data_IF_245247736323
#
_entry.id   IF_245247736323
#
_cell.length_a   1.000
_cell.length_b   1.000
_cell.length_c   1.000
_cell.angle_alpha   90.00
_cell.angle_beta   90.00
_cell.angle_gamma   90.00
#
_symmetry.space_group_name_H-M   'P 1'
#
loop_
_entity.id
_entity.type
_entity.pdbx_description
1 polymer ?
2 polymer ?
3 water ?
#
loop_
_entity_poly.entity_id
_entity_poly.type
_entity_poly.pdbx_seq_one_letter_code
_entity_poly.pdbx_strand_id
2 'polyribonucleotide' 'GGGGUUUUAAUUUUCCCC' ?
#
# COMPACT_ATOMS: atom_id res chain seq x y z
N UNK A 42 20.48 23.74 -22.54
CA UNK A 42 20.58 22.43 -21.95
C UNK A 42 21.61 21.57 -22.70
N UNK A 43 21.42 21.49 -24.00
CA UNK A 43 22.27 20.74 -24.86
C UNK A 43 22.39 21.55 -26.13
N UNK A 47 26.74 19.94 -23.94
CA UNK A 47 26.68 18.93 -22.89
C UNK A 47 25.86 17.75 -23.37
N UNK A 48 26.42 16.55 -23.24
CA UNK A 48 25.78 15.34 -23.72
C UNK A 48 25.02 14.73 -22.57
N UNK A 49 23.67 14.62 -22.69
CA UNK A 49 22.94 13.98 -21.60
C UNK A 49 23.38 12.54 -21.46
N UNK A 50 23.75 12.16 -20.25
CA UNK A 50 24.23 10.83 -19.98
C UNK A 50 23.08 9.81 -19.98
N UNK A 51 23.39 8.61 -19.50
CA UNK A 51 22.42 7.60 -19.08
C UNK A 51 21.82 7.99 -17.72
N UNK A 52 22.64 8.59 -16.87
CA UNK A 52 22.20 8.90 -15.48
C UNK A 52 21.14 9.97 -15.44
N UNK A 53 21.16 10.93 -16.39
CA UNK A 53 20.09 11.95 -16.46
C UNK A 53 18.75 11.31 -16.84
N UNK A 54 18.73 10.57 -17.97
CA UNK A 54 17.57 9.72 -18.37
C UNK A 54 17.16 8.75 -17.26
N UNK A 55 18.09 8.10 -16.58
CA UNK A 55 17.71 7.24 -15.42
C UNK A 55 17.06 8.05 -14.26
N UNK A 56 17.57 9.24 -13.93
CA UNK A 56 16.90 10.11 -12.93
C UNK A 56 15.53 10.55 -13.40
N UNK A 57 15.46 11.08 -14.62
CA UNK A 57 14.18 11.53 -15.19
C UNK A 57 13.14 10.39 -15.18
N UNK A 58 13.53 9.20 -15.67
CA UNK A 58 12.61 8.03 -15.78
C UNK A 58 12.10 7.58 -14.42
N UNK A 59 12.96 7.53 -13.42
CA UNK A 59 12.54 7.23 -12.03
C UNK A 59 11.57 8.28 -11.47
N UNK A 60 11.95 9.57 -11.62
CA UNK A 60 11.12 10.69 -11.20
C UNK A 60 9.69 10.59 -11.71
N UNK A 61 9.55 10.32 -13.00
CA UNK A 61 8.23 10.16 -13.64
C UNK A 61 7.54 8.88 -13.21
N UNK A 62 8.30 7.85 -12.86
CA UNK A 62 7.73 6.59 -12.37
C UNK A 62 7.11 6.71 -10.98
N UNK A 63 7.68 7.60 -10.20
CA UNK A 63 7.16 7.86 -8.91
C UNK A 63 7.15 9.34 -8.60
N UNK A 64 6.12 10.05 -9.02
CA UNK A 64 5.02 9.47 -9.80
C UNK A 64 4.30 10.56 -10.58
N UNK A 65 3.22 10.22 -11.29
CA UNK A 65 2.81 8.84 -11.64
C UNK A 65 2.48 8.80 -13.12
N UNK A 66 3.25 9.55 -13.90
CA UNK A 66 3.05 9.66 -15.34
C UNK A 66 4.01 8.65 -16.00
N UNK A 67 3.57 7.39 -15.92
CA UNK A 67 4.32 6.24 -16.43
C UNK A 67 4.45 6.27 -17.96
N UNK A 68 3.36 6.63 -18.65
CA UNK A 68 3.40 6.84 -20.11
C UNK A 68 4.43 7.89 -20.59
N UNK A 69 4.67 8.92 -19.76
CA UNK A 69 5.73 9.91 -20.05
C UNK A 69 7.11 9.23 -19.95
N UNK A 70 7.28 8.38 -18.93
CA UNK A 70 8.56 7.68 -18.64
C UNK A 70 9.11 6.84 -19.80
N UNK A 71 8.23 6.04 -20.38
CA UNK A 71 8.60 5.06 -21.40
C UNK A 71 8.90 5.69 -22.76
N UNK A 72 8.44 6.92 -22.99
CA UNK A 72 8.80 7.61 -24.23
C UNK A 72 10.21 8.22 -24.18
N UNK A 73 10.78 8.36 -22.98
CA UNK A 73 12.18 8.75 -22.81
C UNK A 73 13.10 7.58 -23.08
N UNK A 74 12.73 6.44 -22.50
CA UNK A 74 13.32 5.12 -22.74
C UNK A 74 13.49 4.84 -24.24
N UNK A 75 12.49 5.20 -25.03
CA UNK A 75 12.57 5.17 -26.50
C UNK A 75 13.52 6.28 -26.98
N UNK A 76 13.17 7.51 -26.63
CA UNK A 76 13.91 8.70 -27.05
C UNK A 76 15.42 8.61 -26.79
N UNK A 77 15.83 7.96 -25.71
CA UNK A 77 17.27 7.74 -25.46
C UNK A 77 17.91 6.70 -26.42
N UNK A 78 17.19 5.60 -26.70
CA UNK A 78 17.76 4.56 -27.57
C UNK A 78 17.94 5.08 -29.01
N UNK A 79 17.02 5.91 -29.49
CA UNK A 79 17.16 6.59 -30.80
C UNK A 79 18.25 7.67 -30.86
N UNK A 80 18.75 8.10 -29.69
CA UNK A 80 19.73 9.18 -29.58
C UNK A 80 21.19 8.70 -29.50
N UNK A 81 21.38 7.37 -29.40
CA UNK A 81 22.71 6.76 -29.32
C UNK A 81 23.07 6.35 -27.91
N UNK A 82 22.15 6.63 -26.96
CA UNK A 82 22.36 6.43 -25.52
C UNK A 82 21.71 5.10 -25.12
N UNK A 83 22.52 4.17 -24.64
CA UNK A 83 22.08 2.82 -24.42
C UNK A 83 21.62 2.62 -22.97
N UNK A 84 20.35 2.24 -22.76
CA UNK A 84 19.92 1.84 -21.42
C UNK A 84 20.74 0.72 -20.78
N UNK A 85 20.79 0.75 -19.46
CA UNK A 85 21.70 -0.07 -18.66
C UNK A 85 20.86 -0.84 -17.64
N UNK A 86 21.51 -1.50 -16.71
CA UNK A 86 20.83 -2.32 -15.75
C UNK A 86 19.89 -1.49 -14.89
N UNK A 87 20.31 -0.28 -14.51
CA UNK A 87 19.50 0.62 -13.69
C UNK A 87 18.34 1.20 -14.48
N UNK A 88 18.55 1.51 -15.75
CA UNK A 88 17.43 1.92 -16.58
C UNK A 88 16.32 0.83 -16.68
N UNK A 89 16.71 -0.45 -16.81
CA UNK A 89 15.71 -1.52 -16.82
C UNK A 89 15.04 -1.73 -15.46
N UNK A 90 15.80 -1.57 -14.37
CA UNK A 90 15.26 -1.77 -13.01
C UNK A 90 14.27 -0.69 -12.57
N UNK A 91 14.49 0.54 -13.02
CA UNK A 91 13.62 1.68 -12.76
C UNK A 91 12.25 1.39 -13.37
N UNK A 92 12.21 1.28 -14.69
CA UNK A 92 10.99 0.94 -15.45
C UNK A 92 10.29 -0.32 -14.92
N UNK A 93 11.06 -1.35 -14.58
CA UNK A 93 10.47 -2.60 -14.06
C UNK A 93 9.72 -2.38 -12.75
N UNK A 94 10.27 -1.50 -11.89
CA UNK A 94 9.62 -1.08 -10.59
C UNK A 94 8.47 -0.11 -10.83
N UNK A 95 8.65 0.83 -11.75
CA UNK A 95 7.55 1.65 -12.22
C UNK A 95 6.36 0.84 -12.68
N UNK A 96 6.60 -0.09 -13.59
CA UNK A 96 5.53 -0.92 -14.14
C UNK A 96 4.89 -1.88 -13.13
N UNK A 97 5.60 -2.32 -12.08
CA UNK A 97 4.98 -3.15 -11.05
C UNK A 97 4.06 -2.31 -10.13
N UNK A 98 4.54 -1.16 -9.70
CA UNK A 98 3.70 -0.26 -8.88
C UNK A 98 2.40 0.12 -9.58
N UNK A 99 2.49 0.57 -10.83
CA UNK A 99 1.29 0.77 -11.66
C UNK A 99 0.56 -0.54 -12.02
N UNK A 100 0.88 -1.66 -11.38
CA UNK A 100 0.15 -2.91 -11.56
C UNK A 100 0.20 -3.51 -12.97
N UNK A 101 1.26 -3.21 -13.69
CA UNK A 101 1.51 -3.74 -15.02
C UNK A 101 2.67 -4.69 -14.80
N UNK A 102 2.41 -5.73 -14.02
CA UNK A 102 3.38 -6.76 -13.71
C UNK A 102 3.74 -7.57 -14.97
N UNK A 103 2.73 -8.05 -15.67
CA UNK A 103 2.97 -8.80 -16.91
C UNK A 103 3.78 -7.98 -17.93
N UNK A 104 3.54 -6.66 -18.03
CA UNK A 104 4.37 -5.79 -18.87
C UNK A 104 5.78 -5.57 -18.28
N UNK A 105 5.94 -5.79 -16.97
CA UNK A 105 7.25 -5.68 -16.32
C UNK A 105 8.19 -6.79 -16.75
N UNK A 106 7.71 -8.02 -16.69
CA UNK A 106 8.48 -9.20 -17.15
C UNK A 106 8.84 -9.18 -18.65
N UNK A 107 8.03 -8.53 -19.47
CA UNK A 107 8.46 -8.21 -20.84
C UNK A 107 9.85 -7.54 -20.89
N UNK A 108 10.02 -6.47 -20.10
CA UNK A 108 11.31 -5.72 -20.05
C UNK A 108 12.49 -6.52 -19.52
N UNK A 109 12.26 -7.29 -18.47
CA UNK A 109 13.19 -8.29 -18.01
C UNK A 109 13.63 -9.21 -19.19
N UNK A 110 12.65 -9.79 -19.91
CA UNK A 110 13.00 -10.62 -21.04
C UNK A 110 13.88 -9.80 -21.93
N UNK A 111 13.43 -8.62 -22.34
CA UNK A 111 14.25 -7.71 -23.18
C UNK A 111 15.69 -7.42 -22.69
N UNK A 112 15.91 -7.25 -21.38
CA UNK A 112 17.29 -7.05 -20.86
C UNK A 112 18.18 -8.24 -21.24
N UNK A 113 17.68 -9.44 -20.98
CA UNK A 113 18.45 -10.67 -21.04
C UNK A 113 18.85 -10.89 -22.49
N UNK A 114 17.86 -10.82 -23.40
CA UNK A 114 18.07 -10.78 -24.85
C UNK A 114 19.19 -9.87 -25.31
N UNK A 115 19.23 -8.67 -24.72
CA UNK A 115 20.30 -7.67 -24.96
C UNK A 115 21.63 -8.03 -24.37
N UNK A 116 21.66 -8.95 -23.41
CA UNK A 116 22.88 -9.26 -22.72
C UNK A 116 23.24 -8.22 -21.69
N UNK A 117 22.23 -7.47 -21.23
CA UNK A 117 22.26 -6.61 -20.02
C UNK A 117 21.81 -7.52 -18.89
N UNK A 118 22.77 -8.04 -18.13
CA UNK A 118 22.44 -9.00 -17.09
C UNK A 118 21.56 -8.40 -15.95
N UNK A 119 20.46 -9.09 -15.59
CA UNK A 119 19.74 -8.68 -14.38
C UNK A 119 20.55 -9.00 -13.12
N UNK A 120 20.62 -8.05 -12.19
CA UNK A 120 21.47 -8.18 -10.98
C UNK A 120 20.60 -8.42 -9.75
N UNK A 121 21.13 -8.28 -8.53
CA UNK A 121 20.31 -8.55 -7.33
C UNK A 121 19.09 -7.64 -7.27
N UNK A 122 19.25 -6.42 -7.77
CA UNK A 122 18.22 -5.39 -7.59
C UNK A 122 17.05 -5.76 -8.45
N UNK A 123 17.32 -6.01 -9.74
CA UNK A 123 16.31 -6.45 -10.72
C UNK A 123 15.48 -7.57 -10.14
N UNK A 124 16.15 -8.55 -9.56
CA UNK A 124 15.47 -9.67 -8.91
C UNK A 124 14.61 -9.26 -7.69
N UNK A 125 15.15 -8.40 -6.82
CA UNK A 125 14.37 -7.83 -5.66
C UNK A 125 13.10 -7.05 -6.06
N UNK A 126 13.24 -6.09 -6.96
CA UNK A 126 12.09 -5.50 -7.66
C UNK A 126 11.06 -6.53 -8.14
N UNK A 127 11.50 -7.60 -8.82
CA UNK A 127 10.57 -8.65 -9.28
C UNK A 127 9.97 -9.43 -8.10
N UNK A 128 10.79 -9.78 -7.11
CA UNK A 128 10.32 -10.58 -5.94
C UNK A 128 9.26 -9.85 -5.09
N UNK A 129 9.45 -8.52 -4.91
CA UNK A 129 8.48 -7.64 -4.28
C UNK A 129 7.19 -7.47 -5.11
N UNK A 130 7.35 -7.13 -6.39
CA UNK A 130 6.22 -6.90 -7.31
C UNK A 130 5.25 -8.06 -7.43
N UNK A 131 5.81 -9.28 -7.46
CA UNK A 131 5.07 -10.53 -7.54
C UNK A 131 4.38 -10.87 -6.25
N UNK A 132 5.03 -10.57 -5.11
CA UNK A 132 4.40 -10.79 -3.82
C UNK A 132 3.17 -9.87 -3.79
N UNK A 133 3.36 -8.57 -4.03
CA UNK A 133 2.27 -7.57 -3.90
C UNK A 133 1.12 -7.71 -4.92
N UNK A 134 1.36 -8.38 -6.05
CA UNK A 134 0.27 -8.83 -6.97
C UNK A 134 -0.30 -10.22 -6.65
N UNK A 135 0.07 -10.82 -5.51
CA UNK A 135 -0.37 -12.15 -5.11
C UNK A 135 0.17 -13.35 -5.89
N UNK A 136 1.43 -13.29 -6.36
CA UNK A 136 2.04 -14.39 -7.09
C UNK A 136 3.16 -15.00 -6.23
N UNK A 137 2.85 -15.28 -4.96
CA UNK A 137 3.92 -15.63 -4.03
C UNK A 137 4.82 -16.72 -4.62
N UNK A 138 4.26 -17.83 -5.08
CA UNK A 138 5.12 -18.92 -5.62
C UNK A 138 5.92 -18.56 -6.87
N UNK A 139 5.43 -17.65 -7.71
CA UNK A 139 6.30 -17.07 -8.74
C UNK A 139 7.52 -16.44 -8.07
N UNK A 140 7.28 -15.54 -7.12
CA UNK A 140 8.36 -14.82 -6.38
C UNK A 140 9.37 -15.78 -5.76
N UNK A 141 8.90 -16.89 -5.18
CA UNK A 141 9.83 -17.88 -4.60
C UNK A 141 10.64 -18.65 -5.67
N UNK A 142 10.16 -18.60 -6.91
CA UNK A 142 10.91 -19.11 -8.05
C UNK A 142 12.13 -18.28 -8.30
N UNK A 143 11.93 -16.98 -8.45
CA UNK A 143 13.06 -16.06 -8.66
C UNK A 143 14.07 -16.09 -7.51
N UNK A 144 13.59 -16.28 -6.28
CA UNK A 144 14.50 -16.48 -5.15
C UNK A 144 15.47 -17.69 -5.42
N UNK A 145 14.95 -18.77 -6.03
CA UNK A 145 15.78 -19.96 -6.50
C UNK A 145 16.70 -19.62 -7.64
N UNK A 146 16.16 -18.94 -8.64
CA UNK A 146 16.88 -18.57 -9.86
C UNK A 146 18.04 -17.62 -9.66
N UNK A 147 17.88 -16.65 -8.74
CA UNK A 147 18.96 -15.76 -8.32
C UNK A 147 20.19 -16.52 -7.95
N UNK A 148 20.03 -17.53 -7.08
CA UNK A 148 21.17 -18.35 -6.71
C UNK A 148 21.69 -19.24 -7.85
N UNK A 149 20.89 -19.59 -8.81
CA UNK A 149 21.42 -20.40 -9.85
C UNK A 149 22.31 -19.59 -10.74
N UNK A 150 22.03 -18.30 -10.83
CA UNK A 150 22.87 -17.40 -11.64
C UNK A 150 24.06 -16.76 -10.94
N UNK A 151 24.32 -17.10 -9.69
CA UNK A 151 25.54 -16.64 -8.99
C UNK A 151 25.34 -15.32 -8.24
N UNK A 152 24.09 -14.90 -8.11
CA UNK A 152 23.71 -13.70 -7.39
C UNK A 152 23.43 -14.12 -5.97
N UNK A 153 24.11 -13.50 -5.00
CA UNK A 153 23.81 -13.74 -3.58
C UNK A 153 22.48 -13.05 -3.25
N UNK A 154 21.59 -13.73 -2.51
CA UNK A 154 20.40 -13.01 -2.04
C UNK A 154 20.85 -11.97 -1.04
N UNK A 155 20.11 -10.86 -0.94
CA UNK A 155 20.34 -9.69 0.03
C UNK A 155 19.56 -9.61 1.33
N UNK A 156 19.96 -8.59 2.16
CA UNK A 156 19.20 -8.08 3.34
C UNK A 156 17.85 -7.61 2.85
N UNK A 157 17.82 -6.87 1.76
CA UNK A 157 16.53 -6.52 1.11
C UNK A 157 15.76 -7.66 0.53
N UNK A 158 16.45 -8.66 -0.10
CA UNK A 158 15.83 -9.88 -0.65
C UNK A 158 15.15 -10.63 0.49
N UNK A 159 15.86 -10.81 1.60
CA UNK A 159 15.23 -11.51 2.72
C UNK A 159 14.08 -10.72 3.33
N UNK A 160 14.26 -9.39 3.46
CA UNK A 160 13.20 -8.49 3.92
C UNK A 160 12.03 -8.56 2.98
N UNK A 161 12.24 -8.22 1.73
CA UNK A 161 11.19 -8.37 0.70
C UNK A 161 10.38 -9.71 0.79
N UNK A 162 11.05 -10.84 1.05
CA UNK A 162 10.37 -12.16 1.11
C UNK A 162 9.73 -12.48 2.46
N UNK A 163 10.40 -12.08 3.54
CA UNK A 163 9.75 -12.17 4.84
C UNK A 163 8.46 -11.33 4.90
N UNK A 164 8.47 -10.17 4.24
CA UNK A 164 7.25 -9.41 4.15
C UNK A 164 6.14 -10.19 3.42
N UNK A 165 6.41 -10.62 2.19
CA UNK A 165 5.48 -11.46 1.39
C UNK A 165 4.95 -12.62 2.19
N UNK A 166 5.84 -13.33 2.86
CA UNK A 166 5.44 -14.49 3.64
C UNK A 166 4.46 -14.09 4.69
N UNK A 167 4.74 -13.02 5.43
CA UNK A 167 3.88 -12.57 6.54
C UNK A 167 2.53 -12.22 6.01
N UNK A 168 2.50 -11.36 4.98
CA UNK A 168 1.26 -10.95 4.34
C UNK A 168 0.48 -12.06 3.62
N UNK A 169 1.16 -13.17 3.33
CA UNK A 169 0.54 -14.37 2.76
C UNK A 169 0.04 -15.35 3.83
N UNK A 170 -0.11 -14.85 5.06
CA UNK A 170 -0.45 -15.68 6.20
C UNK A 170 0.48 -16.86 6.32
N UNK A 171 1.79 -16.62 6.33
CA UNK A 171 2.74 -17.71 6.55
C UNK A 171 3.87 -17.25 7.45
N UNK A 172 3.57 -17.17 8.74
CA UNK A 172 4.47 -16.57 9.73
C UNK A 172 5.67 -17.48 10.00
N UNK A 173 5.38 -18.76 10.17
CA UNK A 173 6.43 -19.74 10.50
C UNK A 173 7.46 -20.01 9.34
N UNK A 174 7.11 -19.62 8.11
CA UNK A 174 8.08 -19.51 7.00
C UNK A 174 8.88 -18.21 7.05
N UNK A 175 8.20 -17.12 7.42
CA UNK A 175 8.83 -15.81 7.67
C UNK A 175 9.92 -15.98 8.72
N UNK A 176 9.58 -16.55 9.87
CA UNK A 176 10.61 -16.84 10.90
C UNK A 176 11.71 -17.87 10.50
N UNK A 177 11.47 -18.69 9.47
CA UNK A 177 12.51 -19.56 8.91
C UNK A 177 13.53 -18.70 8.19
N UNK A 178 13.04 -17.92 7.23
CA UNK A 178 13.87 -16.97 6.46
C UNK A 178 14.67 -16.00 7.33
N UNK A 179 14.13 -15.69 8.51
CA UNK A 179 14.86 -14.88 9.48
C UNK A 179 16.00 -15.68 10.11
N UNK A 180 15.75 -16.94 10.47
CA UNK A 180 16.83 -17.86 10.90
C UNK A 180 17.92 -18.07 9.85
N UNK A 181 17.54 -18.00 8.58
CA UNK A 181 18.45 -18.27 7.45
C UNK A 181 19.42 -17.11 7.16
N UNK A 182 19.00 -15.84 7.32
CA UNK A 182 19.89 -14.68 7.16
C UNK A 182 21.05 -14.76 8.12
N UNK A 183 20.71 -15.06 9.38
CA UNK A 183 21.72 -15.08 10.43
C UNK A 183 22.69 -16.22 10.13
N UNK A 184 22.15 -17.38 9.73
CA UNK A 184 22.96 -18.54 9.24
C UNK A 184 24.01 -18.12 8.17
N UNK A 185 23.62 -17.18 7.30
CA UNK A 185 24.52 -16.56 6.30
C UNK A 185 25.14 -15.23 6.76
N UNK A 186 25.18 -14.96 8.06
CA UNK A 186 25.56 -13.64 8.57
C UNK A 186 25.20 -12.40 7.74
N UNK A 187 23.96 -12.32 7.27
CA UNK A 187 23.42 -11.07 6.73
C UNK A 187 22.74 -10.47 7.90
N UNK A 188 23.15 -9.25 8.25
CA UNK A 188 22.71 -8.59 9.50
C UNK A 188 21.24 -8.19 9.36
N UNK A 189 20.38 -8.73 10.24
CA UNK A 189 19.00 -8.23 10.23
C UNK A 189 18.99 -6.80 10.68
N UNK A 190 18.18 -6.00 10.00
CA UNK A 190 18.15 -4.58 10.25
C UNK A 190 16.75 -4.14 10.73
N UNK A 191 16.49 -2.84 10.67
CA UNK A 191 15.34 -2.27 11.35
C UNK A 191 14.15 -2.51 10.51
N UNK A 192 14.34 -2.52 9.20
CA UNK A 192 13.29 -3.00 8.28
C UNK A 192 12.95 -4.51 8.51
N UNK A 193 13.94 -5.32 8.84
CA UNK A 193 13.69 -6.75 9.11
C UNK A 193 12.83 -6.89 10.33
N UNK A 194 13.31 -6.36 11.45
CA UNK A 194 12.57 -6.46 12.71
C UNK A 194 11.19 -5.81 12.64
N UNK A 195 11.09 -4.69 11.95
CA UNK A 195 9.81 -4.01 11.86
C UNK A 195 8.79 -4.80 11.13
N UNK A 196 9.23 -5.51 10.10
CA UNK A 196 8.41 -6.46 9.30
C UNK A 196 7.91 -7.68 10.08
N UNK A 197 8.79 -8.31 10.86
CA UNK A 197 8.35 -9.48 11.63
C UNK A 197 7.28 -9.10 12.67
N UNK A 198 7.56 -7.97 13.39
CA UNK A 198 6.67 -7.28 14.40
C UNK A 198 5.32 -6.99 13.78
N UNK A 199 5.33 -6.36 12.61
CA UNK A 199 4.08 -6.15 11.89
C UNK A 199 3.39 -7.48 11.70
N UNK A 200 4.17 -8.47 11.19
CA UNK A 200 3.71 -9.84 10.98
C UNK A 200 3.07 -10.45 12.19
N UNK A 201 3.79 -10.45 13.30
CA UNK A 201 3.29 -11.05 14.52
C UNK A 201 2.03 -10.32 15.06
N UNK A 202 1.97 -8.99 14.94
CA UNK A 202 0.79 -8.25 15.36
C UNK A 202 -0.41 -8.65 14.49
N UNK A 203 -0.24 -8.54 13.18
CA UNK A 203 -1.32 -8.90 12.25
C UNK A 203 -1.78 -10.39 12.35
N UNK A 204 -1.01 -11.27 12.99
CA UNK A 204 -1.52 -12.60 13.35
C UNK A 204 -2.09 -12.69 14.79
N UNK A 205 -2.34 -11.56 15.42
CA UNK A 205 -2.80 -11.56 16.81
C UNK A 205 -1.74 -11.97 17.83
N UNK A 206 -0.52 -12.16 17.37
CA UNK A 206 0.56 -12.65 18.21
C UNK A 206 1.26 -11.43 18.84
N UNK A 207 0.48 -10.62 19.54
CA UNK A 207 0.93 -9.35 20.07
C UNK A 207 2.08 -9.43 21.06
N UNK A 208 1.95 -10.30 22.07
CA UNK A 208 2.98 -10.45 23.10
C UNK A 208 4.31 -11.05 22.60
N UNK A 209 4.32 -11.57 21.36
CA UNK A 209 5.56 -12.00 20.71
C UNK A 209 6.20 -10.86 19.90
N UNK A 210 5.37 -10.00 19.30
CA UNK A 210 5.84 -8.73 18.67
C UNK A 210 6.60 -7.85 19.69
N UNK A 211 5.93 -7.58 20.79
CA UNK A 211 6.52 -6.89 21.92
C UNK A 211 7.85 -7.58 22.26
N UNK A 212 7.84 -8.91 22.41
CA UNK A 212 9.08 -9.70 22.64
C UNK A 212 10.16 -9.55 21.59
N UNK A 213 9.78 -9.20 20.37
CA UNK A 213 10.76 -8.97 19.30
C UNK A 213 11.31 -7.55 19.28
N UNK A 214 10.45 -6.58 19.65
CA UNK A 214 10.85 -5.19 19.90
C UNK A 214 11.90 -5.05 21.01
N UNK A 215 11.67 -5.71 22.14
CA UNK A 215 12.67 -5.81 23.19
C UNK A 215 14.03 -6.29 22.64
N UNK A 216 14.00 -7.40 21.91
CA UNK A 216 15.20 -8.08 21.40
C UNK A 216 15.99 -7.17 20.46
N UNK A 217 15.25 -6.56 19.55
CA UNK A 217 15.81 -5.59 18.64
C UNK A 217 16.72 -4.60 19.37
N UNK A 218 16.24 -3.99 20.46
CA UNK A 218 16.99 -2.94 21.17
C UNK A 218 18.23 -3.50 21.88
N UNK A 219 18.07 -4.58 22.64
CA UNK A 219 19.22 -5.21 23.31
C UNK A 219 20.24 -5.76 22.29
N UNK A 220 19.79 -6.06 21.07
CA UNK A 220 20.66 -6.43 19.93
C UNK A 220 21.18 -5.17 19.16
N UNK A 221 20.64 -4.00 19.49
CA UNK A 221 21.23 -2.72 19.17
C UNK A 221 20.80 -2.13 17.83
N UNK A 222 19.73 -2.65 17.24
CA UNK A 222 19.19 -2.09 16.00
C UNK A 222 18.09 -1.20 16.49
N UNK A 223 18.18 0.09 16.19
CA UNK A 223 17.26 1.03 16.83
C UNK A 223 15.94 1.15 16.10
N UNK A 224 14.82 1.09 16.87
CA UNK A 224 13.51 1.35 16.30
C UNK A 224 13.37 2.77 15.80
N UNK A 225 12.40 2.93 14.93
CA UNK A 225 12.12 4.18 14.32
C UNK A 225 10.64 4.41 14.36
N UNK A 226 10.21 5.52 13.78
CA UNK A 226 8.80 5.91 13.75
C UNK A 226 7.90 4.79 13.27
N UNK A 227 8.38 3.99 12.31
CA UNK A 227 7.61 2.89 11.65
C UNK A 227 7.46 1.66 12.56
N UNK A 228 8.55 1.17 13.12
CA UNK A 228 8.49 0.25 14.27
C UNK A 228 7.40 0.60 15.28
N UNK A 229 7.53 1.79 15.91
CA UNK A 229 6.63 2.23 17.03
C UNK A 229 5.21 2.35 16.51
N UNK A 230 5.04 2.93 15.33
CA UNK A 230 3.70 3.02 14.74
C UNK A 230 3.02 1.70 14.26
N UNK A 231 3.80 0.62 14.00
CA UNK A 231 3.21 -0.71 13.73
C UNK A 231 2.76 -1.20 15.06
N UNK A 232 3.64 -1.14 16.05
CA UNK A 232 3.23 -1.57 17.37
C UNK A 232 2.01 -0.79 17.88
N UNK A 233 1.91 0.50 17.55
CA UNK A 233 0.79 1.34 18.02
C UNK A 233 -0.43 0.93 17.19
N UNK A 234 -0.21 0.47 15.96
CA UNK A 234 -1.30 -0.26 15.20
C UNK A 234 -1.72 -1.55 15.86
N UNK A 235 -0.75 -2.32 16.33
CA UNK A 235 -1.08 -3.56 17.02
C UNK A 235 -2.01 -3.33 18.18
N UNK A 236 -1.46 -2.73 19.21
CA UNK A 236 -2.14 -2.49 20.46
C UNK A 236 -3.55 -1.89 20.23
N UNK A 237 -3.67 -0.89 19.35
CA UNK A 237 -4.98 -0.31 19.04
C UNK A 237 -5.95 -1.37 18.52
N UNK A 238 -5.51 -2.20 17.56
CA UNK A 238 -6.37 -3.24 16.97
C UNK A 238 -6.75 -4.34 17.98
N UNK A 239 -5.90 -4.62 18.97
CA UNK A 239 -6.25 -5.49 20.10
C UNK A 239 -7.02 -4.81 21.25
N UNK A 240 -7.76 -3.73 20.97
CA UNK A 240 -8.50 -3.06 22.02
C UNK A 240 -7.67 -2.51 23.17
N UNK A 241 -6.36 -2.32 22.95
CA UNK A 241 -5.41 -1.88 23.98
C UNK A 241 -5.02 -0.43 23.69
N UNK A 242 -6.01 0.45 23.80
CA UNK A 242 -5.80 1.89 23.52
C UNK A 242 -4.91 2.63 24.51
N UNK A 243 -5.07 2.36 25.80
CA UNK A 243 -4.20 2.96 26.83
C UNK A 243 -2.75 2.65 26.47
N UNK A 244 -2.50 1.39 26.17
CA UNK A 244 -1.15 0.90 25.90
C UNK A 244 -0.55 1.58 24.64
N UNK A 245 -1.35 1.65 23.58
CA UNK A 245 -1.00 2.39 22.37
C UNK A 245 -0.55 3.81 22.65
N UNK A 246 -1.32 4.55 23.49
CA UNK A 246 -1.01 5.96 23.85
C UNK A 246 0.25 6.01 24.69
N UNK A 247 0.40 5.06 25.62
CA UNK A 247 1.63 4.93 26.42
C UNK A 247 2.88 4.61 25.60
N UNK A 248 2.74 4.03 24.42
CA UNK A 248 3.90 3.85 23.56
C UNK A 248 4.19 5.12 22.77
N UNK A 249 3.13 5.84 22.40
CA UNK A 249 3.23 7.15 21.70
C UNK A 249 3.96 8.28 22.48
N UNK A 250 4.06 8.14 23.79
CA UNK A 250 4.74 9.10 24.62
C UNK A 250 6.15 9.26 24.16
N UNK A 252 9.31 8.89 21.07
CA UNK A 252 8.46 7.84 21.59
C UNK A 252 9.00 7.34 22.91
N UNK A 255 13.42 6.99 23.31
CA UNK A 255 14.04 8.26 22.95
C UNK A 255 13.14 9.07 22.06
N UNK A 256 13.65 10.21 21.66
CA UNK A 256 12.85 11.11 20.87
C UNK A 256 12.70 10.76 19.42
N UNK A 257 11.74 9.87 19.12
CA UNK A 257 11.36 9.63 17.74
C UNK A 257 10.14 10.50 17.48
N UNK A 258 10.25 11.37 16.49
CA UNK A 258 9.20 12.31 16.16
C UNK A 258 8.05 11.62 15.43
N UNK A 259 6.88 11.49 16.07
CA UNK A 259 5.79 10.87 15.28
C UNK A 259 5.50 11.66 13.99
N UNK A 260 5.05 10.98 12.96
CA UNK A 260 4.60 11.56 11.71
C UNK A 260 3.11 11.38 11.56
N UNK A 261 2.59 11.81 10.41
CA UNK A 261 1.16 11.67 10.08
C UNK A 261 0.60 10.28 10.15
N UNK A 262 1.43 9.25 9.96
CA UNK A 262 0.90 7.87 10.00
C UNK A 262 0.64 7.42 11.43
N UNK A 263 1.63 7.60 12.29
CA UNK A 263 1.39 7.34 13.71
C UNK A 263 0.16 8.09 14.23
N UNK A 264 -0.07 9.38 13.87
CA UNK A 264 -1.33 10.07 14.30
C UNK A 264 -2.61 9.47 13.64
N UNK A 265 -2.52 9.03 12.40
CA UNK A 265 -3.64 8.28 11.76
C UNK A 265 -3.96 6.93 12.41
N UNK A 266 -2.93 6.23 12.86
CA UNK A 266 -3.10 5.03 13.68
C UNK A 266 -3.90 5.33 14.92
N UNK A 267 -3.53 6.35 15.65
CA UNK A 267 -4.21 6.62 16.92
C UNK A 267 -5.63 7.13 16.66
N UNK A 268 -5.81 7.95 15.64
CA UNK A 268 -7.11 8.53 15.31
C UNK A 268 -8.10 7.42 14.97
N UNK A 269 -7.69 6.51 14.09
CA UNK A 269 -8.44 5.26 13.77
C UNK A 269 -8.67 4.37 14.98
N UNK A 270 -7.64 4.23 15.80
CA UNK A 270 -7.77 3.57 17.11
C UNK A 270 -8.86 4.18 17.96
N UNK A 271 -8.92 5.52 18.02
CA UNK A 271 -9.95 6.23 18.80
C UNK A 271 -11.35 6.17 18.20
N UNK A 272 -11.50 6.43 16.90
CA UNK A 272 -12.82 6.30 16.25
C UNK A 272 -13.40 4.87 16.42
N UNK A 273 -12.64 3.83 16.09
CA UNK A 273 -13.11 2.43 16.27
C UNK A 273 -13.57 2.18 17.71
N UNK A 274 -12.81 2.70 18.69
CA UNK A 274 -13.22 2.52 20.08
C UNK A 274 -14.39 3.42 20.47
N UNK A 275 -14.80 4.32 19.59
CA UNK A 275 -16.02 5.10 19.77
C UNK A 275 -15.81 6.46 20.44
N UNK A 276 -14.53 6.82 20.63
CA UNK A 276 -14.09 8.09 21.15
C UNK A 276 -13.93 9.10 20.04
N UNK A 277 -15.01 9.41 19.34
CA UNK A 277 -14.92 10.25 18.15
C UNK A 277 -14.42 11.63 18.43
N UNK A 278 -14.80 12.21 19.59
CA UNK A 278 -14.36 13.57 19.95
C UNK A 278 -12.93 13.62 20.52
N UNK A 279 -12.49 12.58 21.23
CA UNK A 279 -11.03 12.41 21.47
C UNK A 279 -10.16 12.29 20.21
N UNK A 280 -10.72 11.83 19.09
CA UNK A 280 -9.99 11.69 17.79
C UNK A 280 -10.09 12.95 16.95
N UNK A 281 -11.18 13.70 17.09
CA UNK A 281 -11.30 15.06 16.56
C UNK A 281 -10.33 16.00 17.30
N UNK A 282 -10.13 15.76 18.60
CA UNK A 282 -9.11 16.45 19.37
C UNK A 282 -7.72 16.16 18.90
N UNK A 283 -7.35 14.90 18.78
CA UNK A 283 -5.99 14.52 18.35
C UNK A 283 -5.67 15.04 16.96
N UNK A 284 -6.69 15.22 16.14
CA UNK A 284 -6.59 15.85 14.81
C UNK A 284 -6.25 17.32 14.87
N UNK A 285 -6.48 17.97 16.04
CA UNK A 285 -6.20 19.38 16.31
C UNK A 285 -4.79 19.94 16.31
N UNK A 286 -3.76 19.50 16.98
CA UNK A 286 -3.61 18.31 17.65
C UNK A 286 -2.42 18.34 18.52
N UNK A 287 -2.55 17.46 19.52
CA UNK A 287 -1.59 17.16 20.58
C UNK A 287 -0.16 16.93 20.09
N UNK A 290 2.69 19.25 17.42
CA UNK A 290 2.10 19.90 16.26
C UNK A 290 3.14 20.10 15.18
N UNK A 291 2.67 20.32 13.97
CA UNK A 291 3.55 20.52 12.85
C UNK A 291 3.29 19.52 11.76
N UNK A 292 2.49 18.52 12.06
CA UNK A 292 2.17 17.44 11.14
C UNK A 292 0.97 17.78 10.26
N UNK A 293 1.16 18.00 8.95
CA UNK A 293 0.01 18.34 8.11
C UNK A 293 -0.83 17.05 7.90
N UNK A 294 -2.12 17.10 8.28
CA UNK A 294 -2.95 15.99 7.90
C UNK A 294 -2.90 15.79 6.41
N UNK A 295 -3.03 14.53 5.99
CA UNK A 295 -3.11 14.19 4.59
C UNK A 295 -4.42 13.45 4.34
N UNK A 296 -4.51 12.71 3.22
CA UNK A 296 -5.77 12.21 2.70
C UNK A 296 -6.31 11.11 3.57
N UNK A 297 -5.42 10.30 4.13
CA UNK A 297 -5.82 9.19 5.02
C UNK A 297 -6.39 9.78 6.34
N UNK A 298 -5.76 10.85 6.87
CA UNK A 298 -6.30 11.50 8.09
C UNK A 298 -7.81 11.71 7.90
N UNK A 299 -8.21 12.31 6.78
CA UNK A 299 -9.60 12.69 6.54
C UNK A 299 -10.48 11.49 6.27
N UNK A 300 -9.97 10.51 5.52
CA UNK A 300 -10.71 9.28 5.27
C UNK A 300 -11.00 8.57 6.59
N UNK A 301 -10.01 8.50 7.46
CA UNK A 301 -10.19 7.80 8.73
C UNK A 301 -11.36 8.44 9.52
N UNK A 302 -11.36 9.79 9.63
CA UNK A 302 -12.42 10.50 10.29
C UNK A 302 -13.74 10.49 9.52
N UNK A 303 -13.65 10.58 8.19
CA UNK A 303 -14.85 10.42 7.33
C UNK A 303 -15.53 9.08 7.51
N UNK A 304 -14.76 8.04 7.78
CA UNK A 304 -15.33 6.70 8.02
C UNK A 304 -15.91 6.60 9.40
N UNK A 305 -15.09 6.96 10.41
CA UNK A 305 -15.53 7.05 11.81
C UNK A 305 -16.87 7.76 12.00
N UNK A 306 -17.04 8.89 11.32
CA UNK A 306 -18.23 9.72 11.46
C UNK A 306 -19.44 9.17 10.69
N UNK A 307 -19.19 8.67 9.48
CA UNK A 307 -20.17 7.77 8.77
C UNK A 307 -20.71 6.60 9.57
N UNK A 308 -19.80 5.79 10.11
CA UNK A 308 -20.20 4.61 10.89
C UNK A 308 -21.17 5.05 11.97
N UNK A 309 -20.76 6.08 12.74
CA UNK A 309 -21.56 6.70 13.83
C UNK A 309 -22.92 7.30 13.42
N UNK A 310 -23.06 7.75 12.20
CA UNK A 310 -24.32 8.32 11.73
C UNK A 310 -24.15 9.79 11.52
N UNK A 311 -23.04 10.37 12.01
CA UNK A 311 -22.76 11.79 11.92
C UNK A 311 -22.38 12.21 10.52
N UNK A 312 -23.33 12.05 9.58
CA UNK A 312 -23.08 12.23 8.14
C UNK A 312 -22.91 13.73 7.83
N UNK A 313 -23.62 14.59 8.55
CA UNK A 313 -23.36 16.02 8.50
C UNK A 313 -21.88 16.34 8.69
N UNK A 314 -21.35 15.90 9.83
CA UNK A 314 -19.98 16.23 10.25
C UNK A 314 -18.98 15.80 9.19
N UNK A 315 -19.08 14.52 8.81
CA UNK A 315 -18.25 13.87 7.79
C UNK A 315 -18.15 14.64 6.49
N UNK A 316 -19.31 14.93 5.88
CA UNK A 316 -19.37 15.60 4.58
C UNK A 316 -18.80 17.01 4.62
N UNK A 317 -18.90 17.67 5.77
CA UNK A 317 -18.23 18.95 5.93
C UNK A 317 -16.74 18.73 6.01
N UNK A 318 -16.25 17.70 6.73
CA UNK A 318 -14.82 17.37 6.61
C UNK A 318 -14.40 17.04 5.18
N UNK A 319 -15.27 16.38 4.42
CA UNK A 319 -15.04 16.06 2.98
C UNK A 319 -15.03 17.32 2.12
N UNK A 320 -15.85 18.32 2.51
CA UNK A 320 -15.86 19.66 1.88
C UNK A 320 -14.65 20.52 2.31
N UNK A 321 -14.21 20.33 3.56
CA UNK A 321 -13.00 20.96 4.11
C UNK A 321 -11.72 20.42 3.45
N UNK A 322 -11.65 19.10 3.23
CA UNK A 322 -10.54 18.46 2.53
C UNK A 322 -10.05 19.26 1.34
N UNK A 323 -10.99 19.58 0.45
CA UNK A 323 -10.65 20.14 -0.85
C UNK A 323 -10.36 21.64 -0.76
N UNK A 324 -10.98 22.33 0.20
CA UNK A 324 -10.58 23.72 0.49
C UNK A 324 -9.09 23.80 0.85
N UNK A 325 -8.61 22.84 1.65
CA UNK A 325 -7.20 22.80 2.09
C UNK A 325 -6.25 22.11 1.09
N UNK A 326 -6.71 21.93 -0.15
CA UNK A 326 -5.91 21.37 -1.24
C UNK A 326 -5.50 19.91 -1.06
N UNK A 327 -6.35 19.12 -0.42
CA UNK A 327 -6.11 17.71 -0.20
C UNK A 327 -7.06 16.92 -1.08
N UNK A 328 -6.58 16.42 -2.17
CA UNK A 328 -7.52 15.74 -3.01
C UNK A 328 -8.10 14.42 -2.51
N UNK A 329 -9.42 14.33 -2.53
CA UNK A 329 -10.12 13.07 -2.25
C UNK A 329 -9.82 11.94 -3.26
N UNK A 330 -9.11 10.91 -2.81
CA UNK A 330 -8.81 9.74 -3.63
C UNK A 330 -10.02 8.76 -3.73
N UNK A 331 -9.78 7.51 -4.13
CA UNK A 331 -10.88 6.53 -4.33
C UNK A 331 -11.49 6.09 -3.00
N UNK A 332 -10.70 6.13 -1.92
CA UNK A 332 -11.17 5.68 -0.60
C UNK A 332 -12.11 6.68 0.09
N UNK A 333 -11.99 7.95 -0.24
CA UNK A 333 -12.88 8.94 0.33
C UNK A 333 -14.28 8.72 -0.23
N UNK A 334 -14.37 8.58 -1.54
CA UNK A 334 -15.65 8.28 -2.17
C UNK A 334 -16.19 6.92 -1.80
N UNK A 335 -15.31 5.96 -1.53
CA UNK A 335 -15.79 4.64 -1.10
C UNK A 335 -16.50 4.66 0.26
N UNK A 336 -15.74 5.06 1.26
CA UNK A 336 -16.23 5.36 2.61
C UNK A 336 -17.60 6.06 2.73
N UNK A 337 -17.82 7.10 1.94
CA UNK A 337 -19.12 7.77 1.90
C UNK A 337 -20.22 6.95 1.17
N UNK A 338 -19.89 6.41 0.00
CA UNK A 338 -20.86 5.60 -0.75
C UNK A 338 -21.41 4.46 0.13
N UNK A 339 -20.56 3.88 0.97
CA UNK A 339 -20.98 2.90 1.95
C UNK A 339 -21.91 3.47 3.02
N UNK A 340 -21.45 4.54 3.68
CA UNK A 340 -22.20 5.28 4.72
C UNK A 340 -23.57 5.65 4.24
N UNK A 341 -23.63 6.19 3.04
CA UNK A 341 -24.91 6.59 2.51
C UNK A 341 -25.84 5.40 2.19
N UNK A 342 -25.32 4.33 1.57
CA UNK A 342 -26.04 3.05 1.34
C UNK A 342 -26.57 2.37 2.59
N UNK A 343 -25.70 2.13 3.54
CA UNK A 343 -26.10 1.53 4.82
C UNK A 343 -27.00 2.42 5.72
N UNK A 344 -26.91 3.76 5.56
CA UNK A 344 -27.93 4.67 6.11
C UNK A 344 -29.25 4.74 5.31
N UNK A 345 -29.42 3.84 4.34
CA UNK A 345 -30.64 3.76 3.58
C UNK A 345 -30.75 4.75 2.44
N UNK A 346 -29.70 5.51 2.17
CA UNK A 346 -29.85 6.69 1.32
C UNK A 346 -29.08 6.45 0.05
N UNK A 347 -29.65 5.58 -0.80
CA UNK A 347 -28.99 5.04 -2.00
C UNK A 347 -28.90 6.06 -3.14
N UNK A 348 -29.92 6.91 -3.26
CA UNK A 348 -29.87 8.09 -4.17
C UNK A 348 -28.60 8.94 -4.06
N UNK A 349 -28.27 9.36 -2.83
CA UNK A 349 -27.11 10.24 -2.59
C UNK A 349 -25.80 9.50 -2.78
N UNK A 350 -25.78 8.23 -2.40
CA UNK A 350 -24.65 7.33 -2.68
C UNK A 350 -24.33 7.29 -4.17
N UNK A 351 -25.37 7.12 -4.99
CA UNK A 351 -25.20 7.15 -6.45
C UNK A 351 -24.78 8.51 -6.98
N UNK A 352 -25.35 9.59 -6.45
CA UNK A 352 -24.85 10.94 -6.69
C UNK A 352 -23.35 10.95 -6.52
N UNK A 353 -22.86 10.60 -5.34
CA UNK A 353 -21.43 10.61 -5.11
C UNK A 353 -20.63 9.84 -6.13
N UNK A 354 -21.14 8.68 -6.56
CA UNK A 354 -20.48 7.80 -7.54
C UNK A 354 -20.43 8.45 -8.93
N UNK A 355 -21.46 9.16 -9.34
CA UNK A 355 -21.43 9.85 -10.62
C UNK A 355 -20.41 10.96 -10.52
N UNK A 356 -20.52 11.74 -9.47
CA UNK A 356 -19.56 12.87 -9.16
C UNK A 356 -18.11 12.44 -9.17
N UNK A 357 -17.87 11.22 -8.67
CA UNK A 357 -16.57 10.55 -8.73
C UNK A 357 -15.94 10.67 -10.11
N UNK A 358 -16.74 10.42 -11.15
CA UNK A 358 -16.28 10.39 -12.55
C UNK A 358 -16.44 11.75 -13.23
N UNK A 359 -17.28 12.63 -12.67
CA UNK A 359 -17.31 14.05 -13.05
C UNK A 359 -15.94 14.65 -12.71
N UNK A 360 -15.43 14.30 -11.52
CA UNK A 360 -14.05 14.58 -11.15
C UNK A 360 -13.22 13.54 -11.93
N UNK A 361 -12.03 13.16 -11.44
CA UNK A 361 -11.16 12.22 -12.16
C UNK A 361 -10.91 10.85 -11.54
N UNK A 362 -11.41 10.63 -10.33
CA UNK A 362 -11.02 9.43 -9.58
C UNK A 362 -11.72 8.23 -10.20
N UNK A 363 -10.97 7.25 -10.65
CA UNK A 363 -11.55 6.09 -11.30
C UNK A 363 -12.02 5.11 -10.23
N UNK A 364 -13.16 4.41 -10.46
CA UNK A 364 -13.60 3.43 -9.46
C UNK A 364 -12.71 2.19 -9.25
N UNK A 365 -13.20 1.32 -8.39
CA UNK A 365 -12.43 0.35 -7.63
C UNK A 365 -13.33 -0.91 -7.52
N UNK A 366 -12.76 -2.00 -7.04
CA UNK A 366 -13.50 -3.25 -6.83
C UNK A 366 -14.45 -2.96 -5.68
N UNK A 367 -13.90 -2.36 -4.63
CA UNK A 367 -14.68 -1.83 -3.47
C UNK A 367 -15.85 -0.91 -3.88
N UNK A 368 -15.61 0.01 -4.82
CA UNK A 368 -16.66 0.94 -5.25
C UNK A 368 -17.81 0.12 -5.73
N UNK A 369 -17.51 -0.77 -6.67
CA UNK A 369 -18.53 -1.63 -7.33
C UNK A 369 -19.10 -2.66 -6.36
N UNK A 370 -18.26 -3.31 -5.60
CA UNK A 370 -18.74 -4.20 -4.56
C UNK A 370 -19.71 -3.58 -3.58
N UNK A 371 -19.38 -2.38 -3.10
CA UNK A 371 -20.29 -1.58 -2.25
C UNK A 371 -21.62 -1.17 -2.92
N UNK A 372 -21.55 -0.63 -4.13
CA UNK A 372 -22.78 -0.26 -4.82
C UNK A 372 -23.60 -1.50 -5.17
N UNK A 373 -22.91 -2.60 -5.55
CA UNK A 373 -23.55 -3.91 -5.85
C UNK A 373 -24.40 -4.36 -4.67
N UNK A 374 -23.74 -4.41 -3.51
CA UNK A 374 -24.39 -4.68 -2.23
C UNK A 374 -25.67 -3.84 -2.12
N UNK A 375 -25.49 -2.52 -2.06
CA UNK A 375 -26.57 -1.58 -1.75
C UNK A 375 -27.69 -1.61 -2.76
N UNK A 376 -27.34 -1.76 -4.03
CA UNK A 376 -28.33 -1.89 -5.09
C UNK A 376 -29.18 -3.14 -4.91
N UNK A 377 -28.58 -4.28 -4.56
CA UNK A 377 -29.33 -5.55 -4.40
C UNK A 377 -30.20 -5.43 -3.18
N UNK A 378 -29.58 -5.03 -2.08
CA UNK A 378 -30.31 -4.82 -0.84
C UNK A 378 -31.41 -3.77 -0.99
N UNK A 379 -31.24 -2.80 -1.90
CA UNK A 379 -32.32 -1.82 -2.18
C UNK A 379 -33.43 -2.38 -3.09
N UNK A 380 -33.69 -3.65 -2.96
CA UNK A 380 -34.62 -4.28 -3.85
C UNK A 380 -34.30 -3.93 -5.29
N UNK A 382 -31.43 -5.07 -9.02
CA UNK A 382 -30.90 -6.36 -9.36
C UNK A 382 -30.37 -6.21 -10.74
N UNK A 383 -31.26 -5.91 -11.64
CA UNK A 383 -30.86 -5.57 -13.01
C UNK A 383 -29.81 -4.46 -13.05
N UNK A 384 -29.98 -3.41 -12.22
CA UNK A 384 -28.97 -2.33 -12.10
C UNK A 384 -27.68 -2.79 -11.43
N UNK A 385 -27.79 -3.49 -10.30
CA UNK A 385 -26.63 -4.16 -9.67
C UNK A 385 -25.84 -4.94 -10.71
N UNK A 386 -26.55 -5.76 -11.50
CA UNK A 386 -25.98 -6.51 -12.62
C UNK A 386 -25.44 -5.58 -13.72
N UNK A 387 -26.17 -4.50 -14.04
CA UNK A 387 -25.66 -3.46 -14.96
C UNK A 387 -24.34 -2.83 -14.50
N UNK A 388 -24.19 -2.57 -13.20
CA UNK A 388 -22.90 -2.12 -12.65
C UNK A 388 -21.79 -3.14 -12.85
N UNK A 389 -22.15 -4.41 -12.77
CA UNK A 389 -21.23 -5.52 -12.88
C UNK A 389 -20.63 -5.65 -14.29
N UNK A 390 -21.45 -5.58 -15.35
CA UNK A 390 -20.95 -5.54 -16.75
C UNK A 390 -19.91 -4.42 -16.90
N UNK A 391 -20.35 -3.22 -16.50
CA UNK A 391 -19.57 -1.95 -16.52
C UNK A 391 -18.22 -2.07 -15.83
N UNK A 392 -18.20 -2.80 -14.74
CA UNK A 392 -16.96 -3.11 -14.01
C UNK A 392 -16.01 -3.96 -14.84
N UNK A 393 -16.55 -4.79 -15.73
CA UNK A 393 -15.67 -5.59 -16.60
C UNK A 393 -15.17 -4.77 -17.81
N UNK A 394 -16.03 -3.94 -18.43
CA UNK A 394 -15.56 -3.10 -19.56
C UNK A 394 -14.45 -2.15 -19.18
N UNK A 395 -14.71 -1.37 -18.13
CA UNK A 395 -13.78 -0.34 -17.60
C UNK A 395 -12.36 -0.90 -17.33
N UNK A 396 -12.28 -2.18 -16.97
CA UNK A 396 -11.00 -2.87 -16.80
C UNK A 396 -10.72 -3.43 -15.43
N UNK A 397 -11.59 -3.18 -14.46
CA UNK A 397 -11.40 -3.70 -13.11
C UNK A 397 -11.78 -5.19 -13.09
N UNK A 398 -10.92 -6.01 -12.49
CA UNK A 398 -11.20 -7.43 -12.34
C UNK A 398 -12.13 -7.64 -11.15
N UNK A 399 -13.16 -8.50 -11.29
CA UNK A 399 -14.01 -8.82 -10.12
C UNK A 399 -13.32 -9.70 -9.06
N UNK A 400 -13.68 -9.51 -7.78
CA UNK A 400 -13.19 -10.33 -6.66
C UNK A 400 -14.24 -11.38 -6.19
N UNK A 401 -13.91 -12.15 -5.15
CA UNK A 401 -14.85 -13.17 -4.66
C UNK A 401 -16.20 -12.64 -4.19
N UNK A 402 -16.19 -11.53 -3.48
CA UNK A 402 -17.40 -10.92 -2.96
C UNK A 402 -18.30 -10.45 -4.14
N UNK A 403 -17.69 -9.81 -5.12
CA UNK A 403 -18.36 -9.41 -6.36
C UNK A 403 -19.23 -10.56 -6.92
N UNK A 404 -18.62 -11.75 -6.96
CA UNK A 404 -19.31 -12.98 -7.30
C UNK A 404 -20.29 -13.43 -6.22
N UNK A 405 -19.80 -13.67 -5.00
CA UNK A 405 -20.64 -14.10 -3.87
C UNK A 405 -21.98 -13.36 -3.69
N UNK A 406 -22.02 -12.08 -4.02
CA UNK A 406 -23.26 -11.30 -3.85
C UNK A 406 -24.27 -11.49 -4.98
N UNK A 407 -23.89 -11.06 -6.19
CA UNK A 407 -24.78 -11.11 -7.34
C UNK A 407 -25.51 -12.45 -7.38
N UNK A 408 -24.73 -13.52 -7.44
CA UNK A 408 -25.23 -14.92 -7.40
C UNK A 408 -26.32 -15.05 -6.33
N UNK A 409 -25.93 -14.82 -5.08
CA UNK A 409 -26.76 -15.15 -3.93
C UNK A 409 -27.99 -14.26 -3.83
N UNK A 411 -29.63 -13.11 -6.82
CA UNK A 411 -30.34 -13.40 -8.07
C UNK A 411 -31.72 -13.99 -7.77
#
# INVERSE_FOLDING_TARGET
ALLDETPLPPGSRLDVRAYTTVLHALSRAGRYERALELFAELRRQGVAPTVVTYNTLIDGLCKAGKLDEALKLFEEMVEKGIKPDVVTYNTLIDGLCKAGKLDEALKLFEEMVEKGIKPDVVTYNTLIDGLCKAGKLDEALKLFEEMVEKGIKPDVVTYNTLIDGLCKAGKLDEALKLFEEMVEKGIKPDVVTYSTLIDGLCKAGKLDEALKLFEEMVEKGIKPNVVTYSTLIDGLCKAGKLDEALKLFEEMVEKGIKPNVVTYNTLIDGLCKAGKLDEALKLFEEMVEKGIKPDVVTYNTLIDGLCKAGKLDEALKLFEEMVEKGIKPDVVTYNTLIDGLCKAGKLDEALKLFEEMVEKGIKPDVVTYNTLIDGLCKAGKLDEALKLFEEMVEKGIKPDELTYRRVVESYCRAKRFEEARGFLSEVSETDLDFDKKALEAYIEDAQFGRLEHHHHHHHH
#
